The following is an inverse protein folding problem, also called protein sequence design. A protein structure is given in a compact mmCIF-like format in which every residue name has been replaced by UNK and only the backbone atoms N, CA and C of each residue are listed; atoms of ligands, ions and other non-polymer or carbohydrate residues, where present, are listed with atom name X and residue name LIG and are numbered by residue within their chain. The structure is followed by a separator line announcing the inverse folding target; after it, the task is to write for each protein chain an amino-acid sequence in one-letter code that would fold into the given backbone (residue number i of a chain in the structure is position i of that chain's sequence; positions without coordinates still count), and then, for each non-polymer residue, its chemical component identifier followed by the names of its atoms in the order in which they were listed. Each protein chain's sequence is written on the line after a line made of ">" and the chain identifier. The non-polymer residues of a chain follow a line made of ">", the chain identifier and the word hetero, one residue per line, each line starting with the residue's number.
data_IF_437621886142
#
_entry.id   IF_437621886142
#
_cell.length_a   1.000
_cell.length_b   1.000
_cell.length_c   1.000
_cell.angle_alpha   90.00
_cell.angle_beta   90.00
_cell.angle_gamma   90.00
#
_symmetry.space_group_name_H-M   'P 1'
#
loop_
_entity.id
_entity.type
_entity.pdbx_description
1 polymer ?
#
# COMPACT_ATOMS: atom_id res chain seq x y z
N UNK A 1 -18.33 14.97 -18.27
CA UNK A 1 -17.65 14.35 -18.62
C UNK A 1 -17.95 13.23 -16.76
N UNK A 2 -17.76 11.97 -16.95
CA UNK A 2 -18.15 11.27 -15.51
C UNK A 2 -16.48 11.80 -14.63
N UNK A 3 -16.91 11.50 -13.63
CA UNK A 3 -15.54 11.48 -12.86
C UNK A 3 -14.97 10.09 -12.52
N UNK A 4 -13.80 10.31 -12.64
CA UNK A 4 -12.48 9.03 -12.91
C UNK A 4 -13.17 8.30 -11.40
N UNK A 5 -13.01 7.12 -11.76
CA UNK A 5 -13.07 6.05 -10.48
C UNK A 5 -12.13 6.21 -9.58
N UNK A 6 -12.11 6.22 -7.80
CA UNK A 6 -11.16 6.69 -6.91
C UNK A 6 -10.97 5.22 -6.55
N UNK A 7 -9.77 4.74 -5.83
CA UNK A 7 -9.81 4.06 -5.07
C UNK A 7 -8.68 4.29 -3.71
N UNK A 8 -8.66 4.01 -2.78
CA UNK A 8 -7.21 4.29 -1.65
C UNK A 8 -7.00 2.90 -1.65
N UNK A 9 -5.42 2.92 -1.84
CA UNK A 9 -4.41 1.66 -1.70
C UNK A 9 -4.08 1.73 -0.47
N UNK A 10 -4.26 0.72 0.24
CA UNK A 10 -3.35 0.90 1.63
C UNK A 10 -2.72 -0.74 1.55
N UNK A 11 -1.84 -0.41 2.14
CA UNK A 11 -0.40 -1.63 2.37
C UNK A 11 0.12 -1.81 3.59
N UNK A 12 0.72 -2.46 4.29
CA UNK A 12 1.33 -2.81 5.51
C UNK A 12 3.04 -3.11 4.99
N UNK A 13 3.73 -2.00 5.43
CA UNK A 13 5.54 -2.36 5.37
C UNK A 13 6.46 -2.04 6.84
N UNK A 14 7.25 -2.99 6.63
CA UNK A 14 7.93 -1.97 7.65
C UNK A 14 9.09 -0.85 7.91
N UNK A 15 9.35 -1.11 8.11
CA UNK A 15 9.97 0.55 8.63
C UNK A 15 11.25 0.72 7.52
N UNK A 16 11.92 -0.75 7.59
CA UNK A 16 13.28 -0.53 6.63
C UNK A 16 12.72 -0.22 5.15
N UNK A 17 11.48 -0.32 4.64
CA UNK A 17 11.08 -0.68 3.04
C UNK A 17 10.02 0.55 2.97
N UNK A 18 9.64 1.24 4.17
CA UNK A 18 8.83 1.97 3.83
C UNK A 18 8.57 3.42 2.68
N UNK A 19 9.55 3.99 2.77
CA UNK A 19 10.36 4.89 2.11
C UNK A 19 10.26 4.22 0.58
N UNK A 20 11.07 3.15 0.19
CA UNK A 20 11.11 2.19 -0.90
C UNK A 20 9.75 1.85 -1.49
N UNK A 21 9.10 1.24 -0.72
CA UNK A 21 7.76 0.78 -1.40
C UNK A 21 6.46 2.12 -1.90
N UNK A 22 6.39 3.67 -0.95
CA UNK A 22 6.04 4.65 -1.03
C UNK A 22 6.74 5.13 -2.59
N UNK A 23 7.66 5.62 -2.91
CA UNK A 23 8.40 6.17 -3.87
C UNK A 23 8.17 5.20 -5.42
N UNK A 24 7.81 3.69 -4.90
CA UNK A 24 7.43 2.51 -6.19
C UNK A 24 5.66 2.89 -6.25
N UNK A 25 5.12 3.53 -5.02
CA UNK A 25 3.58 3.52 -5.54
C UNK A 25 3.50 5.18 -6.32
N UNK A 26 4.28 5.67 -5.79
CA UNK A 26 4.19 7.24 -6.63
C UNK A 26 4.53 7.67 -7.54
N UNK A 27 5.69 6.61 -8.24
CA UNK A 27 6.23 6.83 -9.71
C UNK A 27 5.31 6.21 -10.37
N UNK A 28 4.19 5.08 -9.79
CA UNK A 28 3.44 4.29 -10.45
C UNK A 28 1.86 5.36 -10.68
N UNK A 29 1.92 6.36 -10.47
CA UNK A 29 1.16 7.25 -10.12
C UNK A 29 -0.06 7.30 -8.87
N UNK A 30 0.20 6.90 -7.95
CA UNK A 30 -0.77 6.96 -6.42
C UNK A 30 -0.09 8.04 -5.81
N UNK A 31 -1.18 8.80 -4.76
CA UNK A 31 -1.08 9.91 -4.27
C UNK A 31 -0.60 11.04 -5.07
N UNK A 32 -1.63 11.43 -6.39
CA UNK A 32 -1.28 12.43 -7.55
C UNK A 32 -3.15 12.64 -7.29
N UNK A 33 -3.31 13.96 -7.03
CA UNK A 33 -4.65 14.61 -6.77
C UNK A 33 -4.80 15.29 -8.14
N UNK A 34 -6.40 15.23 -8.69
CA UNK A 34 -6.78 15.84 -9.80
C UNK A 34 -6.14 17.01 -10.28
N UNK A 35 -5.54 17.21 -11.28
CA UNK A 35 -4.67 18.32 -11.61
C UNK A 35 -3.24 18.52 -11.04
N UNK A 36 -2.81 18.10 -10.72
CA UNK A 36 -1.90 17.22 -10.08
C UNK A 36 -1.22 18.34 -8.76
N UNK A 37 -2.42 18.95 -8.43
CA UNK A 37 -2.15 20.04 -7.06
C UNK A 37 -1.08 19.42 -5.97
N UNK A 38 -1.48 18.41 -5.60
CA UNK A 38 -0.47 17.57 -5.32
C UNK A 38 -0.21 16.33 -5.44
N UNK A 39 0.61 15.79 -5.01
CA UNK A 39 1.94 14.50 -5.23
C UNK A 39 2.26 14.00 -3.84
N UNK A 40 2.64 12.94 -4.22
CA UNK A 40 3.26 12.00 -3.10
C UNK A 40 2.45 12.26 -2.02
N UNK A 41 0.87 11.87 -1.77
CA UNK A 41 0.08 11.89 -0.55
C UNK A 41 0.01 10.67 0.12
N UNK A 42 0.30 10.37 0.62
CA UNK A 42 0.08 9.13 1.77
C UNK A 42 -0.39 9.54 2.88
N UNK A 43 -0.97 8.92 4.03
CA UNK A 43 -1.34 8.68 5.47
C UNK A 43 -0.56 7.30 6.17
N UNK A 44 0.21 7.41 6.81
CA UNK A 44 1.05 6.40 7.62
C UNK A 44 0.44 6.76 8.89
N UNK A 45 0.70 5.06 9.16
CA UNK A 45 0.65 4.87 10.73
C UNK A 45 1.22 3.75 11.38
N UNK A 46 2.61 3.86 12.59
CA UNK A 46 2.97 2.75 13.02
C UNK A 46 2.06 2.08 13.66
N UNK A 47 2.10 1.00 13.74
CA UNK A 47 1.54 -0.15 13.95
C UNK A 47 2.43 -1.72 14.55
N UNK A 48 1.16 -2.69 15.38
CA UNK A 48 2.14 -3.98 15.45
C UNK A 48 1.32 -4.53 14.74
N UNK A 49 1.81 -5.37 13.71
CA UNK A 49 1.43 -6.41 13.01
C UNK A 49 2.11 -8.17 13.65
N UNK A 50 1.01 -9.21 13.49
CA UNK A 50 0.90 -10.23 14.02
C UNK A 50 1.33 -11.48 13.29
N UNK A 51 2.13 -12.45 12.90
CA UNK A 51 1.81 -13.32 11.88
C UNK A 51 2.53 -14.83 12.29
N UNK A 52 2.28 -15.89 11.95
CA UNK A 52 3.23 -17.08 12.42
C UNK A 52 3.29 -17.79 11.00
N UNK A 53 4.65 -17.95 10.60
CA UNK A 53 5.20 -18.32 9.78
C UNK A 53 5.09 -19.59 9.14
N UNK A 54 4.56 -20.44 8.43
CA UNK A 54 4.23 -21.81 8.33
C UNK A 54 5.92 -22.69 8.03
N UNK A 55 5.78 -23.69 7.62
CA UNK A 55 7.39 -24.09 7.48
C UNK A 55 7.78 -24.49 5.60
N UNK A 56 6.39 -23.85 4.90
CA UNK A 56 6.14 -23.78 3.99
C UNK A 56 6.52 -22.36 3.14
N UNK A 57 6.95 -21.24 4.36
CA UNK A 57 7.24 -20.22 4.21
C UNK A 57 8.43 -19.44 4.29
N UNK A 58 9.10 -18.47 3.03
CA UNK A 58 10.56 -17.89 2.99
C UNK A 58 10.22 -16.44 3.59
N UNK A 59 9.81 -16.47 5.26
CA UNK A 59 9.87 -15.07 5.62
C UNK A 59 10.76 -14.42 5.61
N UNK A 60 10.39 -13.02 5.17
CA UNK A 60 11.78 -11.97 5.19
C UNK A 60 11.76 -11.66 6.87
N UNK A 61 11.38 -11.73 7.52
CA UNK A 61 11.20 -11.71 9.08
C UNK A 61 10.48 -12.55 10.14
N UNK A 62 11.20 -13.41 10.79
CA UNK A 62 10.67 -14.03 11.52
C UNK A 62 10.79 -15.61 11.23
N UNK A 63 10.27 -16.77 11.93
CA UNK A 63 10.83 -17.94 11.96
C UNK A 63 9.54 -18.58 11.66
N UNK A 64 9.64 -19.95 11.28
CA UNK A 64 8.95 -21.37 10.81
C UNK A 64 8.16 -21.56 11.92
N UNK A 65 6.92 -21.43 12.41
CA UNK A 65 6.16 -21.89 13.76
C UNK A 65 5.89 -21.17 14.53
N UNK A 66 7.05 -20.04 14.67
CA UNK A 66 7.01 -19.17 15.69
C UNK A 66 5.73 -18.06 15.35
N UNK A 67 5.23 -17.45 16.47
CA UNK A 67 4.31 -16.33 16.45
C UNK A 67 5.13 -14.97 16.31
N UNK A 68 5.41 -14.51 15.44
CA UNK A 68 6.14 -12.77 15.13
C UNK A 68 4.79 -11.91 15.66
N UNK A 69 5.83 -11.00 16.41
CA UNK A 69 4.73 -9.59 16.43
C UNK A 69 6.21 -8.38 15.96
N UNK A 70 5.50 -7.60 14.91
CA UNK A 70 6.66 -6.91 14.28
C UNK A 70 6.09 -5.11 13.97
N UNK A 71 6.99 -4.26 14.29
CA UNK A 71 6.20 -3.05 14.00
C UNK A 71 6.26 -2.95 12.39
N UNK A 72 4.86 -2.41 12.22
CA UNK A 72 4.55 -1.91 10.40
C UNK A 72 4.13 -0.98 10.30
N UNK A 73 4.02 -0.25 9.42
CA UNK A 73 3.33 1.16 9.06
C UNK A 73 2.54 0.63 8.27
N UNK A 74 1.29 0.86 8.09
CA UNK A 74 -0.02 1.06 7.44
C UNK A 74 -0.15 2.32 6.94
N UNK A 75 0.40 2.25 5.75
CA UNK A 75 0.12 3.46 4.66
C UNK A 75 -1.09 3.61 3.55
N UNK A 76 -1.60 4.36 3.31
CA UNK A 76 -3.07 4.59 2.56
C UNK A 76 -2.49 5.76 1.78
N UNK A 77 -3.30 5.59 0.37
CA UNK A 77 -2.55 6.83 -0.58
C UNK A 77 -3.93 6.14 -1.97
N UNK A 78 -4.29 7.56 -2.14
CA UNK A 78 -5.01 7.59 -3.67
C UNK A 78 -4.87 7.25 -4.65
N UNK A 79 -5.40 6.29 -5.60
CA UNK A 79 -5.25 6.03 -6.89
C UNK A 79 -6.43 6.71 -7.95
N UNK A 80 -6.42 7.52 -8.86
CA UNK A 80 -7.38 8.05 -9.61
C UNK A 80 -7.29 7.24 -10.72
N UNK A 81 -8.14 6.37 -10.94
CA UNK A 81 -8.10 5.25 -12.51
C UNK A 81 -7.62 3.84 -11.79
N UNK A 82 -8.15 2.98 -12.43
CA UNK A 82 -8.05 1.46 -12.29
C UNK A 82 -6.46 1.25 -12.92
N UNK A 83 -6.71 2.14 -14.09
CA UNK A 83 -4.87 1.63 -14.26
C UNK A 83 -3.79 1.89 -13.31
N UNK A 84 -4.52 3.15 -13.03
CA UNK A 84 -3.07 3.60 -12.07
C UNK A 84 -3.58 2.66 -10.86
N UNK A 85 -4.10 2.43 -10.44
CA UNK A 85 -4.37 1.65 -9.11
C UNK A 85 -3.82 0.06 -9.13
N UNK A 86 -3.98 -0.33 -10.58
CA UNK A 86 -3.26 -1.96 -11.11
C UNK A 86 -1.47 -1.58 -10.30
N UNK A 87 -1.68 -0.52 -11.76
CA UNK A 87 -0.05 -0.24 -11.42
C UNK A 87 0.88 0.12 -10.23
N UNK A 88 0.10 0.43 -9.23
CA UNK A 88 0.96 0.82 -8.17
C UNK A 88 0.68 -0.27 -7.21
N UNK A 89 -0.51 -0.90 -7.94
CA UNK A 89 -0.53 -2.66 -7.02
C UNK A 89 0.97 -3.32 -7.46
N UNK A 90 0.68 -3.47 -8.62
CA UNK A 90 2.22 -3.82 -9.21
C UNK A 90 3.86 -3.54 -8.61
N UNK A 91 3.62 -2.37 -8.70
CA UNK A 91 5.01 -1.44 -8.56
C UNK A 91 5.46 -1.75 -6.79
N UNK A 92 4.27 -1.82 -5.85
CA UNK A 92 4.21 -2.32 -4.84
C UNK A 92 5.13 -3.48 -4.36
N UNK A 93 4.07 -4.55 -5.10
CA UNK A 93 4.48 -5.91 -4.80
C UNK A 93 6.40 -6.17 -5.63
N UNK A 94 6.82 -5.40 -6.28
CA UNK A 94 7.89 -5.68 -6.83
C UNK A 94 8.84 -4.87 -5.97
N UNK A 95 8.88 -3.68 -5.37
CA UNK A 95 9.45 -3.17 -4.26
C UNK A 95 9.91 -4.06 -2.78
N UNK A 96 8.32 -4.53 -2.67
CA UNK A 96 8.27 -4.63 -1.33
C UNK A 96 9.36 -6.11 -0.85
N UNK A 97 9.28 -6.05 0.67
CA UNK A 97 10.33 -7.63 1.16
C UNK A 97 9.77 -8.82 1.00
N UNK A 98 8.62 -8.48 1.61
CA UNK A 98 7.39 -9.84 1.87
C UNK A 98 7.42 -10.23 0.03
N UNK A 99 7.54 -12.04 0.37
CA UNK A 99 6.61 -12.39 -0.87
C UNK A 99 5.06 -12.41 -1.03
N UNK A 100 4.15 -12.66 0.21
CA UNK A 100 2.93 -12.09 0.17
C UNK A 100 2.50 -10.79 0.69
N UNK A 101 2.35 -9.40 0.10
CA UNK A 101 1.84 -8.49 0.35
C UNK A 101 0.59 -8.15 0.82
N UNK A 102 0.35 -7.79 2.47
CA UNK A 102 -0.84 -7.62 2.24
C UNK A 102 -1.42 -6.02 1.97
N UNK A 103 -2.12 -6.13 0.97
CA UNK A 103 -3.25 -4.98 0.27
C UNK A 103 -4.57 -5.17 0.24
N UNK A 104 -5.03 -3.83 0.62
CA UNK A 104 -6.52 -3.45 0.13
C UNK A 104 -6.32 -2.48 -0.58
N UNK A 105 -8.01 -2.71 -1.28
CA UNK A 105 -8.03 -1.38 -2.66
C UNK A 105 -9.59 -1.30 -2.17
N UNK A 106 -9.92 -0.27 -1.88
CA UNK A 106 -11.09 0.32 -1.26
C UNK A 106 -11.60 1.52 -2.52
N UNK A 107 -12.65 1.31 -3.43
CA UNK A 107 -13.41 2.07 -4.60
C UNK A 107 -14.01 3.44 -3.00
N UNK A 108 -13.45 4.84 -3.59
CA UNK A 108 -14.27 5.27 -2.90
C UNK A 108 -15.44 6.09 -3.92
N UNK A 109 -16.40 6.03 -3.38
CA UNK A 109 -17.26 7.03 -4.23
C UNK A 109 -17.76 8.35 -3.38
N UNK A 110 -17.78 8.92 -4.63
CA UNK A 110 -17.91 10.31 -4.05
C UNK A 110 -19.79 10.47 -3.72
N UNK A 111 -19.25 11.08 -2.35
CA UNK A 111 -20.36 11.16 -1.73
C UNK A 111 -21.42 12.95 -1.87
N UNK A 112 -20.73 13.65 -2.99
CA UNK A 112 -21.06 14.97 -3.15
C UNK A 112 -20.33 15.93 -2.04
N UNK A 113 -20.49 17.09 -2.59
CA UNK A 113 -20.00 18.41 -1.72
C UNK A 113 -21.76 18.92 -1.22
N UNK A 114 -21.99 19.33 -0.27
CA UNK A 114 -23.30 20.13 0.40
C UNK A 114 -22.95 21.15 -0.41
#
# INVERSE_FOLDING_TARGET
>A
MANPTQFKLIFRVPPSHLEACKEAVFAAGAGTYPGGLYTHVSFETLGMDQFRPSENSTPFIGSPGQLEKVEEYRVETLCVGEDVMRSSVKALRKAHPYQQVVVEVIQLVDVGED
#
